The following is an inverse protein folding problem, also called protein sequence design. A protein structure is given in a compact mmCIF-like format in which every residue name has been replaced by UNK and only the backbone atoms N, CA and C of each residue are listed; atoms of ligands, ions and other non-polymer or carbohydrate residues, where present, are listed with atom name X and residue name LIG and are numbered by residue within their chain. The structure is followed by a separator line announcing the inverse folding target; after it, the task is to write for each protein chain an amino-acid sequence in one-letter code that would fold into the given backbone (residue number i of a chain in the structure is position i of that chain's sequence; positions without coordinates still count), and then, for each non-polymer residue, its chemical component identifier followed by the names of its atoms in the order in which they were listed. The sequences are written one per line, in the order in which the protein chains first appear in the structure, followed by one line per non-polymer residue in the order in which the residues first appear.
data_IF_415161108792
#
_entry.id   IF_415161108792
#
_cell.length_a   1.000
_cell.length_b   1.000
_cell.length_c   1.000
_cell.angle_alpha   90.00
_cell.angle_beta   90.00
_cell.angle_gamma   90.00
#
_symmetry.space_group_name_H-M   'P 1'
#
loop_
_entity.id
_entity.type
_entity.pdbx_description
1 polymer ?
#
# COMPACT_ATOMS: atom_id res chain seq x y z
N UNK A 1 2.60 -27.92 -12.29
CA UNK A 1 2.25 -26.81 -13.03
C UNK A 1 2.44 -25.65 -11.54
N UNK A 2 2.03 -24.67 -11.78
CA UNK A 2 2.28 -23.64 -10.82
C UNK A 2 1.44 -22.24 -11.21
N UNK A 3 0.60 -22.01 -9.53
CA UNK A 3 -0.23 -21.15 -9.91
C UNK A 3 0.59 -20.01 -8.73
N UNK A 4 0.06 -18.25 -9.44
CA UNK A 4 0.87 -17.56 -8.80
C UNK A 4 -0.29 -16.44 -8.63
N UNK A 5 -0.83 -15.80 -7.43
CA UNK A 5 -1.97 -15.48 -7.31
C UNK A 5 -1.36 -13.97 -6.90
N UNK A 6 -1.50 -12.79 -7.02
CA UNK A 6 -0.96 -11.85 -7.37
C UNK A 6 0.21 -10.83 -8.06
N UNK A 7 -0.34 -9.74 -8.89
CA UNK A 7 0.60 -9.27 -10.03
C UNK A 7 1.60 -8.02 -9.47
N UNK A 8 1.96 -8.26 -8.17
CA UNK A 8 2.64 -7.30 -7.36
C UNK A 8 4.21 -8.09 -6.95
N UNK A 9 5.46 -7.14 -6.94
CA UNK A 9 7.00 -7.63 -6.71
C UNK A 9 7.11 -8.63 -6.31
N UNK A 10 6.48 -9.49 -5.34
CA UNK A 10 6.31 -11.14 -4.71
C UNK A 10 5.55 -12.13 -5.46
N UNK A 11 4.82 -11.91 -6.31
CA UNK A 11 3.92 -12.71 -7.15
C UNK A 11 4.72 -12.49 -8.84
N UNK A 12 5.50 -11.65 -9.21
CA UNK A 12 6.23 -11.32 -10.29
C UNK A 12 7.22 -11.92 -9.99
N UNK A 13 8.13 -12.48 -8.75
CA UNK A 13 9.39 -12.64 -8.98
C UNK A 13 9.52 -14.41 -8.38
N UNK A 14 8.47 -15.03 -8.06
CA UNK A 14 7.94 -15.93 -7.39
C UNK A 14 7.49 -17.03 -9.19
N UNK A 15 6.78 -16.05 -9.88
CA UNK A 15 6.96 -16.58 -11.28
C UNK A 15 7.83 -16.87 -11.77
N UNK A 16 8.46 -15.46 -11.91
CA UNK A 16 9.95 -15.54 -13.11
C UNK A 16 10.73 -17.06 -12.71
N UNK A 17 10.84 -16.51 -11.47
CA UNK A 17 11.92 -17.36 -11.01
C UNK A 17 11.58 -18.94 -11.27
N UNK A 18 9.93 -19.54 -11.01
CA UNK A 18 9.56 -20.84 -11.04
C UNK A 18 9.84 -21.02 -12.82
N UNK A 19 9.33 -20.36 -13.79
CA UNK A 19 9.43 -20.32 -15.23
C UNK A 19 10.73 -20.58 -15.52
N UNK A 20 11.89 -19.67 -14.94
CA UNK A 20 12.83 -20.22 -15.54
C UNK A 20 13.70 -22.01 -14.94
N UNK A 21 12.99 -22.49 -13.65
CA UNK A 21 13.23 -23.61 -13.33
C UNK A 21 12.42 -24.62 -14.19
N UNK A 22 11.52 -24.40 -15.27
CA UNK A 22 11.10 -25.17 -15.92
C UNK A 22 9.05 -25.46 -16.37
N UNK A 23 8.62 -24.85 -14.77
CA UNK A 23 7.58 -25.34 -14.16
C UNK A 23 6.44 -24.56 -15.45
N UNK A 24 5.18 -25.37 -15.60
CA UNK A 24 4.09 -24.10 -16.27
C UNK A 24 3.50 -23.55 -15.17
N UNK A 25 4.06 -22.02 -15.49
CA UNK A 25 3.28 -20.58 -14.36
C UNK A 25 2.11 -20.55 -14.66
N UNK A 26 0.92 -20.11 -14.41
CA UNK A 26 -0.19 -18.90 -14.67
C UNK A 26 -0.19 -17.92 -13.34
N UNK A 27 -0.28 -16.29 -13.63
CA UNK A 27 -0.20 -15.48 -12.51
C UNK A 27 -1.73 -15.00 -12.93
N UNK A 28 -2.47 -14.84 -11.80
CA UNK A 28 -3.48 -13.90 -12.05
C UNK A 28 -2.82 -12.78 -11.13
N UNK A 29 -3.93 -11.45 -12.17
CA UNK A 29 -3.74 -10.37 -11.37
C UNK A 29 -5.15 -9.74 -11.08
N UNK A 30 -5.78 -9.19 -10.10
CA UNK A 30 -6.96 -8.87 -9.78
C UNK A 30 -6.58 -6.39 -10.94
N UNK A 31 -5.23 -6.59 -10.93
CA UNK A 31 -5.57 -4.92 -11.45
C UNK A 31 -5.36 -5.48 -12.89
N UNK A 32 -5.28 -4.59 -13.63
CA UNK A 32 -5.24 -4.26 -14.98
C UNK A 32 -3.90 -4.16 -15.67
N UNK A 33 -3.27 -4.01 -14.36
CA UNK A 33 -1.32 -3.87 -14.70
C UNK A 33 -0.84 -4.85 -13.46
N UNK A 34 0.34 -4.59 -14.10
CA UNK A 34 1.40 -5.35 -12.89
C UNK A 34 2.09 -4.47 -12.27
N UNK A 35 2.69 -4.87 -11.24
CA UNK A 35 3.70 -4.18 -10.18
C UNK A 35 3.10 -4.01 -8.66
N UNK A 36 2.01 -4.03 -8.68
CA UNK A 36 1.08 -3.92 -7.81
C UNK A 36 1.47 -1.88 -6.63
N UNK A 37 1.58 -2.56 -5.50
CA UNK A 37 1.96 -0.85 -4.84
C UNK A 37 3.26 -0.17 -5.06
N UNK A 38 4.32 -1.54 -5.58
CA UNK A 38 5.59 -1.03 -6.03
C UNK A 38 5.57 0.08 -7.27
N UNK A 39 4.78 -0.04 -8.17
CA UNK A 39 4.25 0.87 -9.75
C UNK A 39 3.31 1.75 -9.05
N UNK A 40 2.15 2.02 -8.15
CA UNK A 40 1.76 3.19 -7.12
C UNK A 40 2.98 4.09 -6.86
N UNK A 41 3.81 3.37 -5.94
CA UNK A 41 4.80 4.32 -5.13
C UNK A 41 5.35 4.89 -6.37
N UNK A 42 6.37 3.72 -7.29
CA UNK A 42 7.19 4.76 -8.60
C UNK A 42 6.54 5.85 -9.16
N UNK A 43 5.12 6.14 -9.25
CA UNK A 43 4.42 7.57 -10.01
C UNK A 43 4.73 8.30 -8.84
N UNK A 44 5.44 8.46 -7.21
CA UNK A 44 5.63 9.00 -6.77
C UNK A 44 6.66 10.02 -6.21
N UNK A 45 6.89 11.18 -5.87
CA UNK A 45 8.29 11.89 -6.33
C UNK A 45 9.33 11.17 -5.31
N UNK A 46 10.57 10.74 -6.18
CA UNK A 46 11.52 10.30 -5.10
C UNK A 46 11.79 8.55 -5.29
N UNK A 47 10.80 8.18 -5.73
CA UNK A 47 10.46 6.90 -5.72
C UNK A 47 10.16 5.84 -7.29
N UNK A 48 10.69 6.95 -8.18
CA UNK A 48 10.96 6.77 -9.82
C UNK A 48 11.51 5.19 -9.78
N UNK A 49 12.65 5.04 -9.64
CA UNK A 49 13.72 3.77 -9.46
C UNK A 49 13.07 2.61 -9.16
N UNK A 50 11.83 2.73 -8.13
CA UNK A 50 10.95 1.16 -8.24
C UNK A 50 10.60 0.54 -9.00
N UNK A 51 10.31 1.47 -10.53
CA UNK A 51 9.82 1.18 -11.64
C UNK A 51 10.91 0.19 -12.46
N UNK A 52 12.36 0.10 -12.30
CA UNK A 52 13.17 -0.87 -12.70
C UNK A 52 13.24 -2.46 -12.19
N UNK A 53 12.28 -2.37 -11.10
CA UNK A 53 12.40 -3.67 -10.30
C UNK A 53 11.06 -4.47 -11.22
N UNK A 54 9.62 -4.04 -10.72
CA UNK A 54 8.93 -4.72 -11.87
C UNK A 54 8.91 -4.81 -12.86
N UNK A 55 9.85 -3.56 -14.03
CA UNK A 55 9.54 -3.71 -15.64
C UNK A 55 10.88 -5.11 -15.46
N UNK A 56 11.78 -4.92 -14.52
CA UNK A 56 13.12 -6.56 -15.36
C UNK A 56 11.80 -7.36 -14.84
N UNK A 57 10.99 -7.69 -13.66
CA UNK A 57 10.24 -8.95 -13.39
C UNK A 57 9.13 -8.97 -14.10
N UNK A 58 8.63 -8.02 -14.78
CA UNK A 58 7.79 -8.33 -15.95
C UNK A 58 8.60 -9.24 -16.96
N UNK A 59 9.70 -8.20 -17.42
CA UNK A 59 10.21 -8.42 -18.67
C UNK A 59 10.78 -9.99 -18.64
N UNK A 60 11.15 -10.36 -17.22
CA UNK A 60 11.82 -11.96 -17.37
C UNK A 60 10.42 -12.79 -17.25
N UNK A 61 8.62 -12.65 -17.04
CA UNK A 61 8.14 -13.04 -16.66
C UNK A 61 7.70 -13.75 -17.91
N UNK A 62 7.41 -12.79 -19.12
CA UNK A 62 7.13 -12.99 -20.33
C UNK A 62 8.24 -13.33 -20.95
N UNK A 63 9.54 -13.16 -21.07
CA UNK A 63 9.90 -13.75 -22.12
C UNK A 63 10.07 -15.57 -21.42
N UNK A 64 9.71 -16.11 -20.43
CA UNK A 64 9.59 -17.70 -19.93
C UNK A 64 8.39 -17.94 -20.10
N UNK A 65 7.53 -17.09 -20.82
CA UNK A 65 6.15 -17.96 -21.23
C UNK A 65 5.29 -17.84 -20.19
N UNK A 66 5.45 -17.23 -18.76
CA UNK A 66 4.62 -16.73 -18.07
C UNK A 66 3.35 -16.79 -18.56
N UNK A 67 1.95 -17.49 -17.92
CA UNK A 67 0.49 -16.90 -18.67
C UNK A 67 0.10 -16.09 -17.51
N UNK A 68 0.11 -14.75 -18.39
CA UNK A 68 -0.66 -13.84 -16.78
C UNK A 68 -2.01 -13.47 -17.64
N UNK A 69 -2.70 -13.55 -16.68
CA UNK A 69 -3.83 -13.23 -16.61
C UNK A 69 -4.40 -11.75 -15.86
N UNK A 70 -4.84 -10.72 -16.62
CA UNK A 70 -5.05 -9.21 -15.96
C UNK A 70 -6.35 -9.32 -15.31
N UNK A 71 -6.90 -8.17 -14.75
CA UNK A 71 -8.12 -8.36 -13.96
C UNK A 71 -9.03 -8.98 -13.78
N UNK A 72 -8.33 -10.03 -13.54
CA UNK A 72 -8.93 -11.11 -12.83
C UNK A 72 -8.82 -11.58 -11.30
N UNK A 73 -9.61 -10.84 -10.85
CA UNK A 73 -9.63 -11.68 -9.13
C UNK A 73 -9.95 -12.81 -8.66
N UNK A 74 -9.34 -13.56 -9.02
CA UNK A 74 -8.98 -15.01 -9.10
C UNK A 74 -9.75 -15.68 -7.80
N UNK A 75 -10.63 -16.59 -8.07
CA UNK A 75 -11.37 -17.46 -6.58
C UNK A 75 -10.97 -18.66 -6.84
N UNK A 76 -10.85 -19.58 -5.28
CA UNK A 76 -10.43 -20.74 -5.17
C UNK A 76 -10.97 -21.99 -6.29
N UNK A 77 -11.98 -21.72 -6.98
CA UNK A 77 -12.47 -22.70 -8.13
C UNK A 77 -12.03 -22.41 -9.43
N UNK A 78 -11.25 -20.58 -9.86
CA UNK A 78 -10.11 -20.44 -10.89
C UNK A 78 -9.13 -21.29 -10.68
N UNK A 79 -8.65 -21.16 -9.59
CA UNK A 79 -7.43 -21.67 -9.01
C UNK A 79 -7.12 -23.19 -8.97
N UNK A 80 -8.24 -23.76 -8.63
CA UNK A 80 -8.52 -25.08 -8.87
C UNK A 80 -8.92 -25.89 -9.92
N UNK A 81 -9.73 -25.16 -11.12
CA UNK A 81 -9.55 -25.74 -12.50
C UNK A 81 -8.40 -25.82 -13.35
N UNK A 82 -6.86 -24.85 -12.30
CA UNK A 82 -6.03 -25.14 -13.37
C UNK A 82 -5.34 -26.83 -12.91
N UNK A 83 -5.58 -27.46 -12.10
CA UNK A 83 -5.03 -28.70 -11.06
C UNK A 83 -3.80 -28.08 -10.90
N UNK A 84 -3.76 -27.60 -10.15
CA UNK A 84 -1.67 -26.71 -9.62
C UNK A 84 -1.29 -27.65 -8.75
N UNK A 85 0.10 -27.88 -9.17
CA UNK A 85 0.89 -28.73 -8.01
C UNK A 85 1.17 -27.76 -6.41
N UNK A 86 1.39 -26.80 -7.08
CA UNK A 86 1.95 -25.64 -6.30
C UNK A 86 1.00 -24.20 -6.24
N UNK A 87 0.76 -23.86 -5.20
CA UNK A 87 -0.10 -22.58 -5.33
C UNK A 87 0.83 -20.90 -4.35
N UNK A 88 1.31 -20.04 -4.84
CA UNK A 88 1.53 -19.00 -4.38
C UNK A 88 1.00 -18.08 -4.22
N UNK A 89 0.51 -17.20 -3.22
CA UNK A 89 -0.03 -16.50 -2.62
C UNK A 89 1.06 -15.45 -2.56
N UNK A 90 0.57 -14.28 -3.07
CA UNK A 90 1.57 -12.77 -3.20
C UNK A 90 0.07 -11.73 -3.24
N UNK A 91 -0.84 -12.09 -2.94
CA UNK A 91 -2.74 -11.55 -2.56
C UNK A 91 -2.25 -10.05 -2.11
N UNK A 92 -1.03 -9.70 -1.45
CA UNK A 92 -0.78 -8.20 -1.02
C UNK A 92 -1.36 -8.08 0.60
N UNK A 93 -1.69 -7.08 1.38
CA UNK A 93 -2.33 -6.43 2.07
C UNK A 93 -3.08 -5.18 1.84
N UNK A 94 -4.32 -4.68 2.84
CA UNK A 94 -4.85 -3.64 2.50
C UNK A 94 -4.48 -2.95 3.98
N UNK A 95 -4.80 -1.76 3.30
CA UNK A 95 -4.41 -0.80 4.91
C UNK A 95 -5.22 -0.85 5.99
N UNK A 96 -5.30 -1.26 7.06
CA UNK A 96 -6.14 -1.52 8.22
C UNK A 96 -7.03 -0.25 8.19
N UNK A 97 -8.38 0.20 8.76
CA UNK A 97 -9.05 1.24 9.96
C UNK A 97 -8.05 0.98 10.86
N UNK A 98 -7.55 2.41 11.36
CA UNK A 98 -6.98 2.42 12.80
C UNK A 98 -8.54 2.72 13.85
N UNK A 99 -9.17 1.96 14.51
CA UNK A 99 -10.16 1.90 15.05
C UNK A 99 -10.08 2.65 16.19
N UNK A 100 -8.58 1.96 16.92
CA UNK A 100 -8.26 2.72 17.98
C UNK A 100 -7.99 3.99 18.87
N UNK A 101 -7.78 4.62 17.19
CA UNK A 101 -7.71 6.17 17.11
C UNK A 101 -8.37 6.90 16.55
N UNK A 102 -9.29 6.39 15.46
CA UNK A 102 -10.63 6.96 14.83
C UNK A 102 -12.05 6.64 15.47
N UNK A 103 -12.37 5.85 16.36
CA UNK A 103 -12.92 4.92 16.49
C UNK A 103 -13.94 4.07 15.37
N UNK A 104 -15.21 3.96 15.99
CA UNK A 104 -15.84 3.12 15.07
C UNK A 104 -16.37 3.08 13.62
N UNK A 105 -15.46 4.26 12.72
CA UNK A 105 -15.58 4.76 11.39
C UNK A 105 -16.80 5.79 10.99
N UNK A 106 -17.49 5.56 12.01
CA UNK A 106 -19.05 5.99 11.26
C UNK A 106 -18.95 7.41 10.63
N UNK A 107 -18.34 8.47 11.61
CA UNK A 107 -17.72 10.27 11.20
C UNK A 107 -16.79 10.01 9.91
N UNK A 108 -16.00 8.70 9.76
CA UNK A 108 -14.99 8.73 8.46
C UNK A 108 -15.39 7.76 7.48
N UNK A 109 -16.78 7.12 7.27
CA UNK A 109 -17.17 6.54 6.36
C UNK A 109 -17.18 7.40 4.88
N UNK A 110 -16.32 6.36 4.12
CA UNK A 110 -15.94 7.14 2.86
C UNK A 110 -14.43 7.89 3.16
N UNK A 111 -13.90 8.03 3.79
CA UNK A 111 -12.42 8.33 3.84
C UNK A 111 -11.79 7.22 2.97
N UNK A 112 -11.11 7.33 1.89
CA UNK A 112 -10.53 5.86 1.04
C UNK A 112 -8.72 6.77 2.28
N UNK A 113 -8.36 4.95 2.16
CA UNK A 113 -7.07 4.77 2.35
C UNK A 113 -5.81 6.10 1.47
N UNK A 114 -4.70 6.19 2.26
CA UNK A 114 -3.72 6.87 1.13
C UNK A 114 -3.36 6.28 0.07
N UNK A 115 -2.82 4.80 -0.41
CA UNK A 115 -2.84 4.28 -1.85
C UNK A 115 -3.70 4.57 -1.97
N UNK A 116 -5.52 4.49 -1.64
CA UNK A 116 -6.80 4.25 -2.69
C UNK A 116 -6.99 6.28 -3.40
N UNK A 117 -6.64 6.83 -1.86
CA UNK A 117 -6.55 8.30 -2.79
C UNK A 117 -5.61 9.06 -3.69
N UNK A 118 -4.04 8.56 -3.55
CA UNK A 118 -3.67 8.50 -4.24
C UNK A 118 -3.31 7.90 -5.96
N UNK A 119 -4.19 7.14 -5.93
CA UNK A 119 -4.24 6.27 -7.26
C UNK A 119 -5.45 7.37 -8.12
N UNK A 120 -6.12 7.61 -7.16
CA UNK A 120 -7.33 8.68 -7.81
C UNK A 120 -6.72 9.79 -8.26
N UNK A 121 -5.51 10.46 -7.11
CA UNK A 121 -5.32 11.92 -7.82
C UNK A 121 -4.36 11.98 -9.13
N UNK A 122 -3.53 10.66 -8.61
CA UNK A 122 -2.40 10.73 -9.84
C UNK A 122 -3.41 9.96 -11.28
N UNK A 123 -4.31 10.10 -11.28
CA UNK A 123 -5.08 9.62 -12.44
C UNK A 123 -5.81 11.19 -12.71
N UNK A 124 -5.98 12.10 -11.96
CA UNK A 124 -6.76 12.93 -12.03
C UNK A 124 -5.34 14.35 -12.00
N UNK A 125 -4.86 14.54 -12.98
CA UNK A 125 -3.66 16.14 -13.09
C UNK A 125 -4.55 17.29 -12.93
N UNK A 126 -4.10 17.82 -11.60
CA UNK A 126 -4.61 19.57 -11.39
C UNK A 126 -4.13 19.77 -10.66
N UNK A 127 -4.16 21.26 -9.90
CA UNK A 127 -4.16 21.90 -8.76
C UNK A 127 -5.54 21.79 -7.74
N UNK A 128 -5.55 21.39 -6.30
CA UNK A 128 -6.77 20.90 -5.48
C UNK A 128 -6.82 22.70 -4.67
N UNK A 129 -7.86 23.19 -4.76
CA UNK A 129 -8.29 24.12 -3.31
C UNK A 129 -7.66 23.84 -2.62
N UNK A 130 -7.64 24.85 -1.20
CA UNK A 130 -7.39 24.30 0.27
C UNK A 130 -6.71 23.42 0.73
N UNK A 131 -6.93 22.71 2.18
CA UNK A 131 -5.68 22.09 2.54
C UNK A 131 -5.73 20.80 2.51
N UNK A 132 -4.79 20.26 1.95
CA UNK A 132 -4.91 17.98 2.14
C UNK A 132 -4.60 17.96 3.68
N UNK A 133 -5.31 17.17 4.50
CA UNK A 133 -4.86 16.32 5.36
C UNK A 133 -4.33 14.72 5.78
N UNK A 134 -3.31 14.40 6.25
CA UNK A 134 -2.71 12.95 6.04
C UNK A 134 -2.57 12.76 7.65
N UNK A 135 -3.57 11.78 7.96
CA UNK A 135 -3.59 11.31 9.38
C UNK A 135 -2.38 10.08 8.92
N UNK A 136 -1.43 9.93 9.29
CA UNK A 136 0.11 9.21 9.85
C UNK A 136 0.35 8.43 10.87
N UNK A 137 -0.27 6.98 10.61
CA UNK A 137 0.38 6.23 11.97
C UNK A 137 0.92 4.24 10.93
N UNK A 138 1.62 4.99 9.66
CA UNK A 138 2.12 3.75 8.59
C UNK A 138 3.34 4.11 9.22
N UNK A 139 3.88 5.68 9.37
CA UNK A 139 5.82 5.81 9.08
C UNK A 139 6.72 5.36 8.57
N UNK A 140 5.66 4.67 6.95
CA UNK A 140 6.79 4.25 5.96
C UNK A 140 7.09 5.36 4.84
N UNK A 141 7.97 4.92 3.80
CA UNK A 141 8.65 6.49 2.73
C UNK A 141 7.04 6.61 2.07
N UNK A 142 6.21 5.41 1.72
CA UNK A 142 4.83 5.79 1.06
C UNK A 142 4.46 7.00 1.00
N UNK A 143 4.41 7.08 2.07
CA UNK A 143 3.27 8.36 3.23
C UNK A 143 3.96 9.57 2.87
N UNK A 144 5.38 9.41 2.68
CA UNK A 144 6.14 10.47 2.94
C UNK A 144 5.86 11.23 1.33
N UNK A 145 5.87 10.49 0.41
CA UNK A 145 6.29 10.68 -1.10
C UNK A 145 5.13 10.97 -1.59
N UNK A 146 4.46 10.76 -1.13
CA UNK A 146 2.56 10.80 -1.20
C UNK A 146 2.45 12.29 -0.82
N UNK A 147 2.43 12.86 0.41
CA UNK A 147 2.78 14.06 0.91
C UNK A 147 3.09 15.06 0.14
N UNK A 148 4.99 14.69 0.04
CA UNK A 148 5.71 15.60 -1.32
C UNK A 148 4.68 16.18 -2.27
N UNK A 149 4.11 15.23 -3.04
CA UNK A 149 3.23 15.29 -4.12
C UNK A 149 2.27 15.96 -4.14
N UNK A 150 1.60 15.61 -2.87
CA UNK A 150 0.34 16.19 -2.50
C UNK A 150 0.76 18.03 -2.07
N UNK A 151 2.54 18.69 -1.62
CA UNK A 151 2.68 19.94 -1.61
C UNK A 151 2.28 20.72 -2.93
N UNK A 152 2.80 20.27 -4.06
CA UNK A 152 2.96 20.56 -5.45
C UNK A 152 1.28 20.69 -5.94
N UNK A 153 0.46 19.98 -5.38
CA UNK A 153 -1.21 20.00 -5.78
C UNK A 153 -2.10 20.54 -4.75
N UNK A 154 -2.14 21.12 -3.84
CA UNK A 154 -2.68 21.56 -2.89
C UNK A 154 -2.46 22.83 -2.10
N UNK A 155 -3.15 23.89 -1.44
CA UNK A 155 -2.69 25.07 -1.13
C UNK A 155 -1.58 25.07 -0.04
N UNK A 156 -2.36 24.24 0.75
CA UNK A 156 -1.99 23.78 2.25
C UNK A 156 -1.68 21.99 2.39
N UNK A 157 -0.88 21.78 3.21
CA UNK A 157 -0.65 20.32 3.75
C UNK A 157 -0.31 20.27 4.91
N UNK A 158 -1.06 19.13 5.63
CA UNK A 158 -0.76 19.02 7.54
C UNK A 158 -0.83 17.68 7.00
N UNK A 159 0.36 16.96 8.39
CA UNK A 159 0.23 15.60 8.58
C UNK A 159 -0.12 15.74 10.20
N UNK A 160 -1.00 14.82 10.48
CA UNK A 160 -1.45 14.49 11.82
C UNK A 160 -0.96 12.68 12.18
N UNK A 161 0.12 12.88 13.47
CA UNK A 161 0.47 11.56 14.06
C UNK A 161 0.15 11.35 15.13
N UNK A 162 -0.21 10.39 15.84
CA UNK A 162 -0.54 9.79 17.09
C UNK A 162 0.90 9.99 17.75
N UNK A 163 2.10 10.44 16.89
CA UNK A 163 3.59 9.80 17.44
C UNK A 163 4.50 11.45 17.80
N UNK A 164 5.33 11.13 18.19
CA UNK A 164 6.59 12.18 18.79
C UNK A 164 6.85 12.42 17.49
N UNK A 165 6.88 11.94 16.74
CA UNK A 165 7.83 12.29 15.04
C UNK A 165 7.25 11.24 14.22
N UNK A 166 7.27 12.13 12.76
CA UNK A 166 7.01 11.16 11.26
C UNK A 166 8.67 10.71 11.22
N UNK A 167 8.21 9.49 9.81
CA UNK A 167 9.02 8.48 9.29
C UNK A 167 9.91 7.64 10.54
N UNK A 168 9.05 7.21 11.68
CA UNK A 168 9.86 6.29 12.70
C UNK A 168 10.03 5.14 12.09
N UNK A 169 9.62 4.24 11.14
CA UNK A 169 10.33 3.43 10.68
C UNK A 169 11.34 3.26 9.75
N UNK A 170 12.01 4.45 9.18
CA UNK A 170 12.79 4.95 8.63
C UNK A 170 14.01 4.87 9.15
N UNK A 171 15.12 4.65 8.75
CA UNK A 171 16.80 4.69 9.19
C UNK A 171 17.15 6.20 9.80
N UNK A 172 17.94 6.25 10.60
CA UNK A 172 18.03 7.68 10.85
C UNK A 172 18.41 8.84 10.15
N UNK A 173 19.07 8.25 9.14
CA UNK A 173 19.84 8.93 8.18
C UNK A 173 18.83 9.66 7.20
N UNK A 174 17.84 8.41 6.67
CA UNK A 174 16.84 9.02 5.93
C UNK A 174 15.26 9.64 6.05
N UNK A 175 15.17 9.24 7.77
CA UNK A 175 14.31 9.96 8.10
C UNK A 175 14.99 11.77 8.86
N UNK A 176 15.74 12.28 8.69
CA UNK A 176 16.23 13.49 9.08
C UNK A 176 16.14 14.08 7.68
N UNK A 177 16.19 13.38 6.54
CA UNK A 177 16.19 13.90 4.68
C UNK A 177 14.65 14.23 4.24
N UNK A 178 13.81 12.79 5.32
CA UNK A 178 12.40 13.59 5.22
C UNK A 178 12.11 14.55 6.15
N UNK A 179 12.36 14.78 7.18
CA UNK A 179 11.47 15.76 8.14
C UNK A 179 12.23 17.39 7.09
N UNK A 180 13.50 17.14 6.77
CA UNK A 180 14.08 18.24 6.25
C UNK A 180 13.24 18.26 5.09
N UNK A 181 12.82 17.66 4.15
CA UNK A 181 12.28 17.67 3.06
C UNK A 181 10.97 18.15 2.98
N UNK A 182 9.83 17.98 3.83
CA UNK A 182 8.96 18.10 4.63
C UNK A 182 8.69 19.55 5.19
N UNK A 183 9.47 19.72 5.90
CA UNK A 183 9.38 21.36 6.59
C UNK A 183 10.01 22.23 4.77
N UNK A 184 11.04 21.68 4.67
CA UNK A 184 11.28 23.04 3.55
C UNK A 184 10.15 23.00 1.77
N UNK A 185 9.45 22.17 2.03
CA UNK A 185 7.87 21.84 1.32
C UNK A 185 6.80 22.82 1.96
N UNK A 186 7.00 23.08 3.20
CA UNK A 186 6.35 24.10 4.02
C UNK A 186 5.14 22.95 4.84
N UNK A 187 5.42 21.54 4.92
CA UNK A 187 4.91 20.93 5.35
C UNK A 187 4.15 21.03 6.97
N UNK A 188 3.03 21.32 6.99
CA UNK A 188 3.07 21.70 9.25
C UNK A 188 2.99 20.02 9.16
N UNK A 189 3.49 19.39 10.43
CA UNK A 189 3.67 18.19 10.86
C UNK A 189 3.17 18.34 12.38
N UNK A 190 1.74 17.69 12.66
CA UNK A 190 1.37 17.68 13.81
C UNK A 190 1.71 16.86 14.84
N UNK A 191 2.70 16.12 15.42
CA UNK A 191 3.08 15.43 16.39
C UNK A 191 2.01 15.45 17.94
N UNK A 192 1.92 14.18 18.16
CA UNK A 192 0.64 13.58 19.18
C UNK A 192 -0.92 14.40 18.99
N UNK A 193 -0.78 14.46 17.84
CA UNK A 193 -2.54 14.69 17.62
C UNK A 193 -3.30 13.37 16.79
N UNK A 194 -4.28 12.97 17.75
CA UNK A 194 -5.11 11.92 17.48
C UNK A 194 -6.23 13.13 16.65
N UNK A 195 -7.16 12.22 15.31
CA UNK A 195 -8.17 12.88 14.84
C UNK A 195 -9.39 12.60 15.95
N UNK A 196 -9.93 13.68 15.47
CA UNK A 196 -11.57 14.01 16.59
C UNK A 196 -12.28 14.27 15.23
N UNK A 197 -12.86 13.48 14.76
CA UNK A 197 -13.82 13.82 13.72
C UNK A 197 -15.31 13.84 14.11
N UNK A 198 -16.11 14.75 13.84
CA UNK A 198 -17.83 14.07 13.58
C UNK A 198 -18.29 14.46 12.51
N UNK A 199 -19.53 13.67 12.74
CA UNK A 199 -20.48 13.52 11.42
C UNK A 199 -20.78 14.83 10.55
N UNK A 200 -20.82 15.20 9.07
CA UNK A 200 -20.58 16.64 9.19
C UNK A 200 -19.49 17.12 8.65
N UNK A 201 -18.46 17.48 10.02
CA UNK A 201 -17.64 18.30 9.73
C UNK A 201 -16.57 18.60 8.51
N UNK A 202 -16.73 17.26 7.90
CA UNK A 202 -15.99 16.92 6.65
C UNK A 202 -16.65 17.42 5.74
N UNK A 203 -17.89 17.67 5.75
CA UNK A 203 -18.52 17.85 4.25
C UNK A 203 -18.66 19.55 4.52
N UNK A 204 -18.46 20.08 5.30
CA UNK A 204 -17.97 21.61 6.09
C UNK A 204 -16.36 21.88 5.72
N UNK A 205 -15.62 21.28 5.35
CA UNK A 205 -14.67 21.25 5.04
C UNK A 205 -13.35 21.23 6.80
N UNK A 206 -13.58 20.49 7.67
CA UNK A 206 -13.42 21.12 8.90
C UNK A 206 -12.61 19.43 9.43
N UNK A 207 -11.76 19.61 10.10
CA UNK A 207 -10.99 18.06 10.35
C UNK A 207 -10.57 18.33 12.16
N UNK A 208 -11.53 18.47 12.71
CA UNK A 208 -11.30 18.07 13.89
C UNK A 208 -10.29 17.21 14.80
N UNK A 209 -9.12 17.71 15.73
CA UNK A 209 -8.15 16.96 16.11
C UNK A 209 -8.04 17.35 17.47
N UNK A 210 -7.07 16.85 18.73
CA UNK A 210 -7.11 17.02 19.97
C UNK A 210 -5.55 16.09 20.21
N UNK A 211 -4.93 16.08 21.17
CA UNK A 211 -3.42 16.11 21.53
C UNK A 211 -3.99 14.16 22.01
N UNK A 212 -3.04 13.37 22.07
CA UNK A 212 -3.06 11.87 21.79
C UNK A 212 -2.59 12.17 23.53
N UNK A 213 -2.18 12.95 24.43
CA UNK A 213 -1.31 13.09 25.60
C UNK A 213 -1.79 13.85 26.21
N UNK A 214 -2.71 13.72 27.53
CA UNK A 214 -3.07 14.85 27.95
C UNK A 214 -4.65 15.22 27.74
N UNK A 215 -5.45 16.27 28.44
CA UNK A 215 -6.58 16.59 28.33
C UNK A 215 -6.27 18.06 27.31
N UNK A 216 -6.24 17.61 25.89
CA UNK A 216 -6.39 18.52 25.05
C UNK A 216 -7.31 19.47 24.69
N UNK A 217 -7.79 20.30 24.57
CA UNK A 217 -8.64 20.73 23.79
C UNK A 217 -8.64 20.54 22.19
N UNK A 218 -10.13 20.62 21.66
CA UNK A 218 -10.30 20.12 20.73
C UNK A 218 -9.67 21.49 19.55
N UNK A 219 -8.90 21.25 18.84
CA UNK A 219 -8.65 22.18 17.77
C UNK A 219 -9.15 21.87 16.16
N UNK A 220 -9.17 22.84 15.37
CA UNK A 220 -9.41 22.29 13.87
C UNK A 220 -8.36 22.84 12.81
N UNK A 221 -8.89 22.13 11.65
CA UNK A 221 -8.08 22.35 10.64
C UNK A 221 -9.55 22.82 9.85
N UNK A 222 -9.39 23.85 9.05
CA UNK A 222 -10.15 24.71 8.17
C UNK A 222 -9.74 24.42 6.38
N UNK A 223 -10.97 24.46 5.77
CA UNK A 223 -10.66 24.79 4.31
C UNK A 223 -10.06 23.09 4.25
N UNK A 224 -10.44 21.84 4.60
CA UNK A 224 -9.94 20.65 4.17
C UNK A 224 -10.82 20.16 2.75
N UNK A 225 -9.98 20.33 1.52
CA UNK A 225 -10.21 19.53 0.44
C UNK A 225 -10.27 18.35 0.51
N UNK A 226 -8.99 17.42 1.31
CA UNK A 226 -8.68 16.34 0.94
C UNK A 226 -8.50 15.75 2.29
N UNK A 227 -9.01 14.42 2.86
CA UNK A 227 -8.45 13.84 3.95
C UNK A 227 -8.17 12.46 3.75
N UNK A 228 -7.17 11.79 4.26
CA UNK A 228 -6.19 10.76 3.83
C UNK A 228 -5.77 9.77 5.22
N UNK A 229 -5.95 8.69 5.44
CA UNK A 229 -5.01 7.94 6.61
C UNK A 229 -3.97 6.92 5.79
N UNK A 230 -3.08 6.54 6.74
CA UNK A 230 -2.07 5.81 6.21
C UNK A 230 -1.69 4.96 7.62
N UNK A 231 -2.14 3.88 7.92
CA UNK A 231 -1.91 3.05 8.77
C UNK A 231 -1.28 1.50 8.59
N UNK A 232 -1.08 0.91 9.16
CA UNK A 232 -0.53 -0.79 9.38
C UNK A 232 -1.68 -1.50 8.54
N UNK A 233 -0.90 -2.47 8.04
CA UNK A 233 -1.64 -2.87 6.93
C UNK A 233 -1.92 -4.63 7.05
N UNK A 234 -3.09 -5.12 6.87
CA UNK A 234 -3.27 -6.49 6.77
C UNK A 234 -3.53 -7.37 6.03
N UNK A 235 -2.49 -8.63 6.39
CA UNK A 235 -2.14 -9.44 4.97
C UNK A 235 -3.67 -9.90 4.29
N UNK A 236 -3.81 -10.23 2.82
CA UNK A 236 -5.23 -10.36 2.47
C UNK A 236 -4.70 -11.98 2.42
N UNK A 237 -5.42 -12.95 3.00
CA UNK A 237 -5.85 -14.22 2.91
C UNK A 237 -7.02 -15.01 2.87
N UNK A 238 -7.98 -14.43 2.31
CA UNK A 238 -9.08 -15.00 2.24
C UNK A 238 -9.32 -16.54 1.02
N UNK A 239 -8.00 -16.31 0.10
CA UNK A 239 -7.88 -17.43 -0.57
C UNK A 239 -7.11 -18.32 0.44
N UNK A 240 -6.49 -18.27 1.58
CA UNK A 240 -6.11 -19.33 2.47
C UNK A 240 -6.85 -20.55 2.42
N UNK A 241 -8.10 -20.30 3.69
CA UNK A 241 -8.58 -21.61 4.14
C UNK A 241 -9.41 -22.31 2.74
N UNK A 242 -9.68 -21.42 1.91
CA UNK A 242 -10.63 -22.18 0.63
C UNK A 242 -9.73 -23.29 -0.02
N UNK A 243 -8.34 -22.60 -0.28
CA UNK A 243 -7.17 -23.74 -0.41
C UNK A 243 -7.04 -24.82 0.23
N UNK A 244 -6.71 -24.53 1.26
CA UNK A 244 -6.44 -25.67 2.53
C UNK A 244 -7.36 -27.00 2.66
N UNK A 245 -8.97 -26.27 2.54
CA UNK A 245 -9.76 -27.35 2.26
C UNK A 245 -9.60 -28.11 1.63
N UNK A 246 -9.44 -27.64 -0.22
CA UNK A 246 -9.34 -28.29 -0.86
C UNK A 246 -7.83 -29.22 -1.04
N UNK A 247 -7.17 -29.50 0.06
CA UNK A 247 -5.72 -30.21 0.08
C UNK A 247 -4.94 -29.28 -0.31
N UNK A 248 -4.56 -28.37 -0.99
CA UNK A 248 -3.33 -27.49 -0.99
C UNK A 248 -2.87 -27.10 -0.01
N UNK A 249 -1.42 -27.04 -0.09
CA UNK A 249 -0.79 -25.89 1.11
C UNK A 249 -0.15 -24.78 0.32
N UNK A 250 -0.72 -23.57 -0.06
CA UNK A 250 -0.51 -22.34 -0.73
C UNK A 250 0.95 -21.58 0.38
N UNK A 251 1.76 -21.45 -0.38
CA UNK A 251 3.08 -20.53 0.16
C UNK A 251 2.69 -19.03 0.30
N UNK A 252 2.91 -18.18 1.37
CA UNK A 252 2.75 -17.08 1.39
C UNK A 252 4.19 -16.25 0.87
N UNK A 253 4.22 -15.34 0.45
CA UNK A 253 4.99 -14.09 -0.03
C UNK A 253 4.61 -12.80 0.10
N UNK A 254 5.76 -11.93 0.54
CA UNK A 254 5.15 -10.68 0.25
C UNK A 254 4.54 -10.48 1.81
N UNK A 255 3.58 -8.77 1.39
CA UNK A 255 2.81 -8.79 2.19
C UNK A 255 1.58 -9.70 2.76
N UNK A 256 1.26 -10.52 1.83
CA UNK A 256 0.51 -11.60 2.42
C UNK A 256 0.77 -12.38 3.15
N UNK A 257 2.26 -12.69 3.36
CA UNK A 257 3.43 -12.83 4.39
C UNK A 257 2.84 -12.18 5.71
N UNK A 258 3.52 -10.81 5.37
CA UNK A 258 3.83 -10.03 6.81
C UNK A 258 3.81 -8.86 5.56
N UNK A 259 2.98 -7.99 5.83
CA UNK A 259 3.56 -6.42 5.34
C UNK A 259 4.99 -5.99 5.70
N UNK A 260 5.92 -6.16 4.99
CA UNK A 260 7.06 -5.10 5.39
C UNK A 260 7.89 -4.59 3.97
N UNK A 261 9.29 -4.12 3.15
CA UNK A 261 9.60 -3.47 2.73
C UNK A 261 9.77 -4.31 1.45
N UNK A 262 10.26 -3.55 0.28
CA UNK A 262 9.96 -4.16 -0.73
C UNK A 262 11.35 -5.47 -1.27
N UNK A 263 12.30 -5.14 -0.63
CA UNK A 263 13.53 -5.92 -0.47
C UNK A 263 13.02 -7.21 -0.07
N UNK A 264 12.09 -7.29 1.22
CA UNK A 264 11.24 -9.10 1.43
C UNK A 264 10.79 -10.04 0.55
N UNK A 265 9.71 -8.99 0.12
CA UNK A 265 8.96 -9.06 -1.35
C UNK A 265 9.45 -9.66 -2.36
N UNK A 266 10.34 -9.03 -2.72
CA UNK A 266 11.88 -9.56 -4.04
C UNK A 266 12.07 -11.24 -3.44
N UNK A 267 12.88 -11.11 -1.85
CA UNK A 267 13.63 -12.24 -1.61
C UNK A 267 12.51 -13.35 -1.14
N UNK A 268 11.51 -13.29 -0.42
CA UNK A 268 10.58 -14.01 -0.51
C UNK A 268 9.60 -14.92 -1.65
N UNK A 269 9.80 -14.07 -3.14
CA UNK A 269 8.86 -14.40 -4.34
C UNK A 269 9.95 -15.26 -5.06
N UNK A 270 11.70 -14.43 -4.62
CA UNK A 270 12.68 -15.39 -5.01
C UNK A 270 12.72 -16.85 -4.68
N UNK A 271 12.76 -17.08 -3.24
CA UNK A 271 12.59 -18.19 -2.66
C UNK A 271 11.38 -18.81 -2.83
N UNK A 272 10.28 -18.51 -2.76
CA UNK A 272 9.19 -19.58 -3.10
C UNK A 272 9.57 -19.81 -4.98
N UNK A 273 9.66 -19.22 -5.74
CA UNK A 273 10.17 -19.92 -6.94
C UNK A 273 11.17 -20.88 -7.01
N UNK A 274 12.37 -20.83 -5.93
CA UNK A 274 13.15 -21.90 -6.30
C UNK A 274 13.31 -22.89 -5.74
N UNK A 275 12.22 -22.64 -4.34
CA UNK A 275 11.70 -24.26 -3.42
C UNK A 275 10.41 -24.97 -4.22
N UNK A 276 9.73 -24.87 -4.93
CA UNK A 276 9.17 -25.39 -6.15
C UNK A 276 9.86 -26.56 -6.40
N UNK A 277 9.50 -27.83 -6.36
CA UNK A 277 10.14 -29.05 -6.45
C UNK A 277 9.03 -29.90 -7.70
#
# INVERSE_FOLDING_TARGET
RVVVVGGGVAGLEAAWVASARGHEVTLFSASSTLGGRARLAAALPGAEGLAGVYDHQIAEAQSRGVRIELGIQADAADILSLEPDHVVLASGARMAWPEDLLGNGEALSGVPDLPAAMADLLAHSGHHEGTAVVIDEDHGSFTYNAVDWLTAHFDRVVVLTSRDTVARHEHRVARQGIIERLLGGGVEIRPFQLPDLRPGELEDGIVGHRQAIGNGHRQFIEEVGFLSYAAHRDPRLELLAPLHAAGLRPRLVGDARAPRTLLHATREGHAAGLEIT
#
